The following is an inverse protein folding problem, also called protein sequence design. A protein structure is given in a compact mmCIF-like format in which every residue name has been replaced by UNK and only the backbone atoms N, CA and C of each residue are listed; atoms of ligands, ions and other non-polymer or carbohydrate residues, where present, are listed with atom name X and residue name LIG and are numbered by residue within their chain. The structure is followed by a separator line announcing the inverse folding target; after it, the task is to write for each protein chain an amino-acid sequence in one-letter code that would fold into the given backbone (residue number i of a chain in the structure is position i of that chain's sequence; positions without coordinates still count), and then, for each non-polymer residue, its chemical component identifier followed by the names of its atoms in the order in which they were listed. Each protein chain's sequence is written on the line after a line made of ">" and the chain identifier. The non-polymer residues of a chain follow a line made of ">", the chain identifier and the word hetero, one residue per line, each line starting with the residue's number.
data_IF_179056976552
#
_entry.id   IF_179056976552
#
_cell.length_a   1.000
_cell.length_b   1.000
_cell.length_c   1.000
_cell.angle_alpha   90.00
_cell.angle_beta   90.00
_cell.angle_gamma   90.00
#
_symmetry.space_group_name_H-M   'P 1'
#
loop_
_entity.id
_entity.type
_entity.pdbx_description
1 polymer ?
#
# COMPACT_ATOMS: atom_id res chain seq x y z
N UNK A 1 16.08 -15.47 -10.20
CA UNK A 1 16.94 -14.20 -8.84
C UNK A 1 16.75 -13.07 -9.18
N UNK A 2 16.35 -12.15 -10.10
CA UNK A 2 15.17 -11.18 -9.96
C UNK A 2 14.10 -10.46 -8.87
N UNK A 3 13.84 -11.16 -7.79
CA UNK A 3 12.61 -11.16 -7.09
C UNK A 3 13.33 -10.55 -5.75
N UNK A 4 14.99 -11.13 -5.37
CA UNK A 4 15.72 -10.72 -4.10
C UNK A 4 16.16 -9.58 -4.00
N UNK A 5 16.54 -9.34 -5.58
CA UNK A 5 16.80 -7.94 -5.35
C UNK A 5 16.15 -6.72 -5.27
N UNK A 6 14.92 -6.75 -5.71
CA UNK A 6 13.71 -5.91 -5.74
C UNK A 6 13.11 -5.97 -4.42
N UNK A 7 13.04 -7.09 -3.66
CA UNK A 7 13.17 -6.46 -1.73
C UNK A 7 13.48 -6.84 -1.49
N UNK A 8 15.01 -6.80 -1.74
CA UNK A 8 16.17 -6.24 -0.88
C UNK A 8 15.91 -4.20 -0.86
N UNK A 9 15.91 -4.13 -2.13
CA UNK A 9 15.38 -2.67 -2.62
C UNK A 9 14.38 -2.26 -1.50
N UNK A 10 13.81 -2.77 -1.64
CA UNK A 10 11.99 -2.45 -0.82
C UNK A 10 12.17 -2.12 0.99
N UNK A 11 13.20 -3.30 1.16
CA UNK A 11 13.71 -3.24 3.01
C UNK A 11 14.76 -2.29 2.94
N UNK A 12 15.89 -1.65 1.96
CA UNK A 12 16.49 -0.81 2.36
C UNK A 12 15.59 0.78 1.99
N UNK A 13 14.43 0.76 1.37
CA UNK A 13 13.90 1.82 1.23
C UNK A 13 12.53 1.86 2.53
N UNK A 14 12.58 0.71 2.92
CA UNK A 14 11.52 0.74 4.45
C UNK A 14 12.80 1.38 5.69
N UNK A 15 14.24 0.94 5.62
CA UNK A 15 15.41 1.45 6.12
C UNK A 15 15.52 3.36 6.17
N UNK A 16 15.20 3.45 4.74
CA UNK A 16 15.35 5.15 4.74
C UNK A 16 13.67 5.28 4.70
N UNK A 17 13.66 5.33 5.78
CA UNK A 17 12.03 6.02 6.17
C UNK A 17 11.33 6.86 5.83
N UNK A 18 11.57 7.86 4.55
CA UNK A 18 11.24 8.49 3.99
C UNK A 18 9.84 8.55 2.73
N UNK A 19 10.40 7.69 2.18
CA UNK A 19 9.54 7.24 0.73
C UNK A 19 8.36 6.82 1.03
N UNK A 20 8.29 5.48 1.03
CA UNK A 20 7.51 4.76 1.46
C UNK A 20 6.15 4.95 2.78
N UNK A 21 6.66 5.07 3.73
CA UNK A 21 5.97 5.94 4.64
C UNK A 21 5.24 7.44 4.21
N UNK A 22 5.53 8.34 3.27
CA UNK A 22 4.98 9.33 2.95
C UNK A 22 3.78 8.49 1.84
N UNK A 23 4.09 7.89 1.71
CA UNK A 23 2.57 6.94 0.41
C UNK A 23 1.51 6.73 1.32
N UNK A 24 2.07 5.52 2.55
CA UNK A 24 1.48 4.78 3.48
C UNK A 24 0.30 6.40 3.89
N UNK A 25 1.05 7.13 3.97
CA UNK A 25 0.45 8.70 5.02
C UNK A 25 -0.47 9.14 4.22
N UNK A 26 -0.21 9.17 2.75
CA UNK A 26 -1.29 10.05 1.81
C UNK A 26 -2.08 8.72 1.66
N UNK A 27 -1.72 7.53 1.93
CA UNK A 27 -3.05 6.73 1.28
C UNK A 27 -3.92 6.73 2.62
N UNK A 28 -3.62 7.15 3.93
CA UNK A 28 -4.49 6.98 5.36
C UNK A 28 -5.48 8.32 4.79
N UNK A 29 -4.93 9.33 4.41
CA UNK A 29 -6.04 10.34 4.29
C UNK A 29 -6.62 10.32 2.86
N UNK A 30 -6.68 9.60 2.27
CA UNK A 30 -7.66 9.66 1.20
C UNK A 30 -8.46 8.70 1.47
N UNK A 31 -9.49 8.81 0.16
CA UNK A 31 -10.59 7.95 0.25
C UNK A 31 -11.10 7.08 -0.70
N UNK A 32 -11.20 5.34 -0.32
CA UNK A 32 -11.23 4.10 -1.02
C UNK A 32 -9.57 3.66 -1.46
N UNK A 33 -9.69 3.54 -2.33
CA UNK A 33 -8.65 2.50 -2.89
C UNK A 33 -7.02 3.53 -3.85
N UNK A 34 -6.07 3.79 -3.62
CA UNK A 34 -4.83 4.26 -3.98
C UNK A 34 -3.47 3.81 -4.81
N UNK A 35 -3.48 4.16 -6.08
CA UNK A 35 -2.38 3.45 -6.62
C UNK A 35 -1.14 4.28 -7.32
N UNK A 36 -0.15 3.95 -6.65
CA UNK A 36 1.30 4.69 -7.15
C UNK A 36 1.98 3.83 -7.82
N UNK A 37 2.29 3.74 -8.64
CA UNK A 37 2.86 2.96 -9.95
C UNK A 37 4.64 4.05 -10.08
N UNK A 38 5.26 2.88 -9.80
CA UNK A 38 6.71 3.52 -10.16
C UNK A 38 7.12 3.74 -11.52
N UNK A 39 7.65 4.59 -11.24
CA UNK A 39 8.74 5.99 -12.29
C UNK A 39 7.47 6.72 -12.67
N UNK A 40 5.83 7.28 -12.24
CA UNK A 40 5.75 8.58 -12.42
C UNK A 40 5.69 9.24 -11.24
N UNK A 41 6.69 9.37 -10.28
CA UNK A 41 6.69 10.00 -9.26
C UNK A 41 8.33 9.85 -8.59
N UNK A 42 8.46 11.12 -8.10
CA UNK A 42 9.84 11.38 -7.60
C UNK A 42 9.95 11.46 -6.51
N UNK A 43 8.78 10.72 -5.92
CA UNK A 43 8.90 10.30 -4.46
C UNK A 43 8.92 8.56 -4.51
N UNK A 44 9.13 7.74 -5.64
CA UNK A 44 9.30 6.68 -5.07
C UNK A 44 10.92 5.96 -5.30
N UNK A 45 11.98 5.79 -4.01
CA UNK A 45 12.99 5.16 -4.78
C UNK A 45 12.88 3.64 -5.42
N UNK A 46 11.60 3.37 -5.69
CA UNK A 46 11.24 1.99 -6.39
C UNK A 46 10.53 2.28 -7.95
N UNK A 47 11.76 2.70 -9.14
CA UNK A 47 11.54 3.04 -10.32
C UNK A 47 10.77 1.43 -10.92
N UNK A 48 10.84 0.78 -10.14
CA UNK A 48 10.41 -1.03 -10.62
C UNK A 48 9.00 -1.30 -9.97
N UNK A 49 8.47 -0.35 -8.97
CA UNK A 49 7.36 -1.10 -8.01
C UNK A 49 6.12 -0.10 -7.97
N UNK A 50 4.94 -0.48 -7.93
CA UNK A 50 3.59 -0.50 -7.71
C UNK A 50 3.08 -0.73 -6.39
N UNK A 51 2.08 0.16 -5.41
CA UNK A 51 1.65 -0.21 -4.55
C UNK A 51 0.45 0.59 -4.78
N UNK A 52 -0.75 -0.55 -4.19
CA UNK A 52 -2.21 -0.53 -4.14
C UNK A 52 -2.32 -0.91 -3.17
N UNK A 53 -3.27 0.34 -2.55
CA UNK A 53 -2.93 0.19 -0.77
C UNK A 53 -4.96 0.87 -0.44
N UNK A 54 -5.40 0.52 0.71
CA UNK A 54 -6.39 1.48 1.32
C UNK A 54 -7.01 1.43 2.46
N UNK A 55 -6.91 2.66 2.97
CA UNK A 55 -6.85 2.74 4.78
C UNK A 55 -8.44 1.79 5.47
N UNK A 56 -7.67 1.45 6.63
CA UNK A 56 -8.73 0.87 6.89
C UNK A 56 -8.96 1.53 8.18
N UNK A 57 -10.36 1.76 9.02
CA UNK A 57 -11.01 2.09 10.21
C UNK A 57 -11.29 1.40 11.22
N UNK A 58 -11.10 1.69 12.58
CA UNK A 58 -12.01 1.16 13.51
C UNK A 58 -13.02 2.13 14.42
N UNK A 59 -13.99 1.94 14.57
CA UNK A 59 -15.28 2.59 15.25
C UNK A 59 -15.36 4.03 14.05
N UNK A 60 -15.08 3.64 12.71
CA UNK A 60 -15.03 5.23 12.18
C UNK A 60 -13.74 6.21 12.30
N UNK A 61 -12.62 5.73 12.66
CA UNK A 61 -11.35 6.50 12.97
C UNK A 61 -10.41 5.45 11.75
N UNK A 62 -9.85 6.72 10.89
CA UNK A 62 -8.85 5.73 10.33
C UNK A 62 -7.28 5.70 11.31
N UNK A 63 -7.39 3.86 11.25
CA UNK A 63 -6.25 3.33 12.15
C UNK A 63 -4.93 2.99 11.29
N UNK A 64 -4.83 2.79 10.43
CA UNK A 64 -3.58 2.97 9.05
C UNK A 64 -4.42 2.41 7.80
N UNK A 65 -2.93 1.75 7.02
CA UNK A 65 -3.10 1.57 5.39
C UNK A 65 -3.45 0.01 5.64
N UNK A 66 -3.76 -0.28 4.42
CA UNK A 66 -3.16 -1.90 3.93
C UNK A 66 -3.27 -1.91 2.35
N UNK A 67 -2.09 -2.63 2.16
CA UNK A 67 -1.57 -2.18 0.81
C UNK A 67 -1.29 -3.67 0.29
N UNK A 68 -0.70 -3.64 -0.69
CA UNK A 68 -0.21 -4.77 -1.88
C UNK A 68 1.04 -3.70 -2.75
N UNK A 69 2.36 -4.42 -2.42
CA UNK A 69 3.42 -3.93 -3.15
C UNK A 69 3.75 -5.16 -4.20
N UNK A 70 4.10 -4.36 -5.63
CA UNK A 70 4.32 -5.35 -6.53
C UNK A 70 5.16 -5.20 -8.35
N UNK A 71 5.42 -5.69 -8.71
CA UNK A 71 5.86 -4.61 -10.23
C UNK A 71 4.94 -4.06 -10.45
N UNK A 72 6.00 -3.00 -11.17
CA UNK A 72 4.79 -1.89 -12.32
C UNK A 72 3.60 -2.47 -12.94
N UNK A 73 3.92 -3.41 -13.59
CA UNK A 73 2.96 -4.79 -14.58
C UNK A 73 2.28 -5.29 -13.86
N UNK A 74 1.23 -5.05 -12.60
CA UNK A 74 0.64 -6.44 -12.09
C UNK A 74 -0.54 -6.57 -12.52
N UNK A 75 -1.56 -7.39 -12.11
CA UNK A 75 -3.17 -7.67 -12.81
C UNK A 75 -3.94 -6.83 -11.82
N UNK A 76 -3.47 -5.26 -11.79
CA UNK A 76 -4.71 -4.20 -11.13
C UNK A 76 -6.02 -4.33 -11.01
N UNK A 77 -7.01 -4.83 -12.18
CA UNK A 77 -7.96 -5.20 -12.05
C UNK A 77 -8.38 -6.60 -10.76
N UNK A 78 -7.57 -7.93 -11.11
CA UNK A 78 -7.32 -8.56 -9.73
C UNK A 78 -7.23 -7.81 -7.97
N UNK A 79 -6.24 -7.02 -8.28
CA UNK A 79 -5.60 -6.65 -6.82
C UNK A 79 -6.32 -5.38 -6.28
N UNK A 80 -6.68 -4.14 -6.93
CA UNK A 80 -7.33 -3.65 -6.18
C UNK A 80 -8.44 -3.63 -5.57
N UNK A 81 -10.19 -4.84 -6.17
CA UNK A 81 -10.80 -5.47 -5.65
C UNK A 81 -10.07 -6.03 -4.07
N UNK A 82 -9.60 -6.87 -4.11
CA UNK A 82 -8.51 -7.22 -3.16
C UNK A 82 -8.20 -7.02 -2.02
N UNK A 83 -7.28 -5.33 -2.25
CA UNK A 83 -6.96 -4.40 -1.22
C UNK A 83 -8.25 -4.09 -0.91
N UNK A 84 -9.46 -3.48 -1.37
CA UNK A 84 -10.53 -2.74 -1.08
C UNK A 84 -11.53 -3.53 -0.13
N UNK A 85 -11.51 -4.84 -0.31
CA UNK A 85 -12.36 -6.13 0.21
C UNK A 85 -12.14 -6.03 1.83
N UNK A 86 -10.47 -6.60 1.30
CA UNK A 86 -9.47 -7.30 2.09
C UNK A 86 -9.70 -5.81 3.95
N UNK A 87 -9.26 -4.61 3.00
CA UNK A 87 -9.14 -3.79 4.20
C UNK A 87 -11.03 -3.03 4.86
N UNK A 88 -11.91 -3.19 4.27
CA UNK A 88 -13.16 -3.60 4.73
C UNK A 88 -13.49 -4.48 6.03
N UNK A 89 -12.82 -5.84 5.47
CA UNK A 89 -13.17 -6.74 5.80
C UNK A 89 -12.26 -6.78 7.81
N UNK A 90 -10.85 -5.72 7.22
CA UNK A 90 -10.00 -6.06 8.67
C UNK A 90 -10.85 -4.89 9.69
N UNK A 91 -10.97 -3.89 8.63
CA UNK A 91 -12.36 -2.54 9.49
C UNK A 91 -13.56 -2.80 10.39
N UNK A 92 -13.92 -4.17 9.92
CA UNK A 92 -15.37 -4.61 10.29
C UNK A 92 -14.77 -5.64 11.52
N UNK A 93 -13.46 -6.39 11.21
CA UNK A 93 -13.06 -7.51 12.45
C UNK A 93 -12.49 -6.63 13.33
N UNK A 94 -11.69 -5.95 13.27
CA UNK A 94 -11.45 -5.10 14.59
C UNK A 94 -11.95 -3.98 14.79
N UNK A 95 -13.33 -3.21 14.70
CA UNK A 95 -14.63 -3.06 15.23
C UNK A 95 -15.48 -3.84 15.96
N UNK A 96 -15.43 -5.12 15.74
CA UNK A 96 -16.17 -5.89 16.05
C UNK A 96 -15.40 -6.42 17.55
N UNK A 97 -14.10 -6.31 17.65
CA UNK A 97 -13.40 -6.62 19.23
C UNK A 97 -13.10 -5.30 20.08
N UNK A 98 -13.64 -4.40 19.56
CA UNK A 98 -13.84 -2.91 20.43
C UNK A 98 -14.82 -3.35 21.79
#
# INVERSE_FOLDING_TARGET
>A
SSNMGSLRRLFDAFEQKTGLLQLLDRSRNATGVQIFIGGESDMLPFDECSLVSAPYSVDGQVVGTLGVVGPTRMAYERVVPIVDITAKLLSSALSHHG
#
